data_IF_229195557138
#
_entry.id   IF_229195557138
#
_cell.length_a   1.000
_cell.length_b   1.000
_cell.length_c   1.000
_cell.angle_alpha   90.00
_cell.angle_beta   90.00
_cell.angle_gamma   90.00
#
_symmetry.space_group_name_H-M   'P 1'
#
loop_
_entity.id
_entity.type
_entity.pdbx_description
1 polymer ?
#
# COMPACT_ATOMS: atom_id res chain seq x y z
N UNK A 1 -16.17 30.79 -5.31
CA UNK A 1 -15.25 30.31 -4.62
C UNK A 1 -14.26 29.15 -5.60
N UNK A 2 -13.28 28.74 -5.58
CA UNK A 2 -12.27 28.07 -6.22
C UNK A 2 -12.64 26.32 -5.53
N UNK A 3 -12.88 25.13 -6.29
CA UNK A 3 -13.49 23.89 -5.68
C UNK A 3 -12.20 23.57 -5.19
N UNK A 4 -11.74 22.95 -3.49
CA UNK A 4 -10.65 22.44 -2.88
C UNK A 4 -10.32 21.37 -4.04
N UNK A 5 -9.36 21.22 -4.90
CA UNK A 5 -8.49 20.13 -4.98
C UNK A 5 -7.83 19.65 -4.25
N UNK A 6 -8.37 18.44 -3.46
CA UNK A 6 -7.69 18.15 -2.41
C UNK A 6 -6.94 17.38 -3.05
N UNK A 7 -5.62 17.56 -3.01
CA UNK A 7 -4.10 17.46 -3.65
C UNK A 7 -4.22 15.72 -3.93
N UNK A 8 -4.41 15.69 -5.00
CA UNK A 8 -4.18 13.78 -5.02
C UNK A 8 -2.82 13.35 -4.45
N UNK A 9 -3.07 12.30 -3.42
CA UNK A 9 -2.23 11.70 -2.77
C UNK A 9 -1.25 10.89 -3.77
N UNK A 10 -0.06 11.47 -3.38
CA UNK A 10 1.48 11.09 -3.97
C UNK A 10 1.84 10.39 -2.68
N UNK A 11 1.86 8.69 -3.02
CA UNK A 11 2.21 8.19 -2.07
C UNK A 11 3.81 7.52 -2.41
N UNK A 12 4.60 6.67 -0.89
CA UNK A 12 5.70 6.22 -1.20
C UNK A 12 5.25 4.76 -0.03
N UNK A 13 5.62 4.15 -0.72
CA UNK A 13 5.24 2.76 0.19
C UNK A 13 6.96 2.13 1.01
N UNK A 14 6.66 1.81 1.68
CA UNK A 14 8.02 0.90 2.24
C UNK A 14 7.35 -0.13 2.98
N UNK A 15 8.05 -1.23 2.84
CA UNK A 15 7.43 -2.97 3.32
C UNK A 15 8.84 -3.32 4.11
N UNK A 16 8.26 -3.22 5.37
CA UNK A 16 9.12 -4.74 6.49
C UNK A 16 8.86 -5.82 5.72
N UNK A 17 9.07 -6.56 4.67
CA UNK A 17 8.92 -8.00 4.12
C UNK A 17 8.89 -9.13 5.08
N UNK A 18 9.96 -9.00 5.71
CA UNK A 18 9.84 -10.01 7.30
C UNK A 18 8.94 -9.77 8.26
N UNK A 19 8.73 -8.81 8.65
CA UNK A 19 7.07 -8.75 9.51
C UNK A 19 6.48 -9.11 9.02
N UNK A 20 5.97 -8.82 7.56
CA UNK A 20 4.79 -8.94 6.83
C UNK A 20 4.51 -10.05 6.95
N UNK A 21 5.66 -11.16 6.23
CA UNK A 21 5.38 -12.15 5.84
C UNK A 21 5.49 -13.73 6.61
N UNK A 22 5.70 -13.27 8.39
CA UNK A 22 5.79 -13.58 9.60
C UNK A 22 4.31 -13.61 9.67
N UNK A 23 3.77 -12.09 9.70
CA UNK A 23 2.56 -12.66 10.33
C UNK A 23 1.21 -12.68 9.37
N UNK A 24 1.34 -12.75 7.89
CA UNK A 24 0.71 -13.43 7.23
C UNK A 24 0.42 -14.67 7.08
N UNK A 25 2.24 -15.76 7.52
CA UNK A 25 2.01 -17.09 7.97
C UNK A 25 1.29 -17.48 9.03
N UNK A 26 1.33 -16.34 10.26
CA UNK A 26 0.67 -16.93 11.75
C UNK A 26 -0.52 -16.61 11.37
N UNK A 27 -1.39 -16.02 10.50
CA UNK A 27 -2.76 -15.63 10.64
C UNK A 27 -3.16 -16.76 9.46
N UNK A 28 -2.32 -17.64 9.01
CA UNK A 28 -2.77 -19.11 7.83
C UNK A 28 -2.77 -18.60 6.68
N UNK A 29 -2.77 -17.39 6.66
CA UNK A 29 -3.03 -16.85 4.80
C UNK A 29 -1.65 -18.60 4.42
N UNK A 30 -2.16 -18.45 2.94
CA UNK A 30 -1.01 -19.42 2.33
C UNK A 30 0.25 -18.48 1.24
N UNK A 31 -0.08 -17.37 1.38
CA UNK A 31 1.02 -16.60 0.84
C UNK A 31 0.84 -15.01 0.63
N UNK A 32 1.17 -14.06 0.77
CA UNK A 32 0.98 -12.91 0.69
C UNK A 32 1.01 -12.11 -0.72
N UNK A 33 -0.10 -11.78 -1.19
CA UNK A 33 -0.38 -11.01 -2.55
C UNK A 33 0.15 -9.61 -2.36
N UNK A 34 1.20 -9.40 -2.80
CA UNK A 34 1.57 -7.49 -2.85
C UNK A 34 0.06 -6.85 -3.69
N UNK A 35 -0.02 -7.45 -4.98
CA UNK A 35 -1.33 -7.14 -5.49
C UNK A 35 -2.50 -6.20 -4.93
N UNK A 36 -2.97 -7.09 -3.90
CA UNK A 36 -4.12 -6.68 -3.17
C UNK A 36 -3.36 -5.65 -2.43
N UNK A 37 -2.73 -5.17 -2.12
CA UNK A 37 -1.87 -3.92 -1.43
C UNK A 37 -1.79 -2.86 -2.43
N UNK A 38 -1.19 -2.97 -3.54
CA UNK A 38 -0.82 -1.83 -4.95
C UNK A 38 -2.82 -1.80 -4.85
N UNK A 39 -3.44 -2.41 -5.14
CA UNK A 39 -4.73 -2.13 -5.29
C UNK A 39 -5.39 -0.89 -4.51
N UNK A 40 -4.93 -1.60 -3.09
CA UNK A 40 -5.64 -0.56 -2.28
C UNK A 40 -5.29 0.80 -2.25
N UNK A 41 -3.86 0.69 -2.51
CA UNK A 41 -3.32 1.91 -2.05
C UNK A 41 -3.56 3.25 -3.30
N UNK A 42 -3.58 2.42 -4.80
CA UNK A 42 -4.23 2.78 -6.26
C UNK A 42 -5.71 3.53 -5.92
N UNK A 43 -6.43 3.20 -5.25
CA UNK A 43 -7.60 3.78 -4.61
C UNK A 43 -7.23 5.17 -4.09
N UNK A 44 -6.80 5.48 -3.17
CA UNK A 44 -6.03 6.52 -2.62
C UNK A 44 -5.23 7.66 -3.13
N UNK A 45 -4.44 7.14 -3.94
CA UNK A 45 -3.46 8.49 -4.53
C UNK A 45 -2.68 7.25 -5.79
N UNK A 46 -1.95 8.12 -6.74
CA UNK A 46 -0.49 7.97 -7.33
C UNK A 46 0.53 7.52 -6.39
N UNK A 47 1.17 6.03 -6.19
CA UNK A 47 1.77 5.18 -6.12
C UNK A 47 3.59 5.28 -6.44
N UNK A 48 4.36 6.44 -6.02
CA UNK A 48 5.43 7.17 -6.75
C UNK A 48 6.33 6.00 -6.93
N UNK A 49 6.89 5.46 -5.32
CA UNK A 49 7.70 5.05 -4.57
C UNK A 49 7.40 3.58 -4.12
N UNK A 50 8.25 2.42 -4.50
CA UNK A 50 8.01 1.28 -3.56
C UNK A 50 9.09 0.32 -3.49
N UNK A 51 9.80 0.25 -1.99
CA UNK A 51 10.65 -0.11 -1.76
C UNK A 51 10.40 -1.57 -0.82
N UNK A 52 10.92 -2.69 -0.59
CA UNK A 52 10.82 -3.50 0.38
C UNK A 52 11.78 -4.28 0.81
N UNK A 53 12.55 -4.09 2.45
CA UNK A 53 13.21 -4.40 2.96
C UNK A 53 13.44 -5.61 3.51
N UNK A 54 14.73 -6.98 3.26
CA UNK A 54 14.53 -8.20 3.34
C UNK A 54 15.89 -8.64 3.29
N UNK A 55 16.14 -9.97 3.95
CA UNK A 55 17.13 -10.97 3.38
C UNK A 55 16.37 -11.83 2.22
N UNK A 56 16.66 -10.78 0.78
CA UNK A 56 15.93 -11.93 -0.02
C UNK A 56 16.27 -13.15 -0.18
N UNK A 57 17.45 -13.57 0.29
CA UNK A 57 17.88 -14.77 0.04
C UNK A 57 16.89 -16.01 0.61
N UNK A 58 16.43 -15.95 1.69
CA UNK A 58 15.48 -16.09 2.63
C UNK A 58 13.62 -16.20 2.10
N UNK A 59 13.78 -15.06 0.68
CA UNK A 59 12.32 -14.87 0.35
C UNK A 59 12.51 -14.94 -1.20
N UNK A 60 13.01 -15.70 -1.44
CA UNK A 60 13.25 -15.73 -2.73
C UNK A 60 11.93 -16.28 -3.60
N UNK A 61 10.80 -16.81 -3.46
CA UNK A 61 9.46 -17.13 -3.91
C UNK A 61 9.23 -15.74 -4.21
N UNK A 62 8.95 -14.93 -3.28
CA UNK A 62 8.26 -13.51 -3.50
C UNK A 62 9.06 -12.29 -4.85
N UNK A 63 10.60 -12.72 -5.23
CA UNK A 63 11.43 -12.04 -5.95
C UNK A 63 10.34 -11.69 -7.40
N UNK A 64 10.19 -12.49 -7.94
CA UNK A 64 9.70 -12.63 -8.88
C UNK A 64 8.20 -11.61 -9.18
N UNK A 65 7.37 -11.31 -7.69
CA UNK A 65 5.99 -11.03 -8.08
C UNK A 65 6.47 -9.21 -7.70
N UNK A 66 7.10 -9.22 -6.91
CA UNK A 66 7.26 -7.84 -6.45
C UNK A 66 8.71 -6.97 -7.64
N UNK A 67 9.38 -7.79 -8.35
CA UNK A 67 9.82 -6.94 -9.72
C UNK A 67 8.78 -6.89 -10.70
N UNK A 68 7.75 -7.54 -11.06
CA UNK A 68 6.24 -7.77 -11.63
C UNK A 68 5.62 -6.60 -11.19
N UNK A 69 5.36 -6.40 -10.11
CA UNK A 69 4.81 -4.79 -9.24
C UNK A 69 5.72 -3.90 -9.39
N UNK A 70 6.87 -4.33 -9.91
CA UNK A 70 7.95 -2.78 -10.15
C UNK A 70 8.45 -2.04 -8.64
N UNK A 71 8.37 -3.06 -7.65
CA UNK A 71 8.88 -3.09 -6.26
C UNK A 71 10.57 -3.23 -6.35
N UNK A 72 11.07 -1.76 -5.90
CA UNK A 72 13.00 -1.87 -5.43
C UNK A 72 12.84 -3.10 -4.35
N UNK A 73 13.80 -4.02 -4.70
CA UNK A 73 14.34 -5.11 -3.33
C UNK A 73 15.29 -4.65 -2.90
N UNK A 74 15.28 -3.66 -1.79
CA UNK A 74 16.30 -3.78 -0.76
C UNK A 74 17.14 -4.84 -0.04
N UNK A 75 18.41 -5.33 -0.95
CA UNK A 75 18.91 -6.66 -0.07
C UNK A 75 19.82 -6.41 1.76
N UNK A 76 18.97 -6.27 2.73
CA UNK A 76 19.72 -6.77 4.06
C UNK A 76 19.92 -7.92 4.77
N UNK A 77 21.01 -8.37 4.51
CA UNK A 77 22.12 -9.67 5.41
C UNK A 77 21.77 -9.40 6.19
N UNK A 78 21.24 -10.89 7.31
CA UNK A 78 21.02 -11.12 8.16
C UNK A 78 22.95 -11.16 9.03
N UNK A 79 23.51 -10.80 9.21
CA UNK A 79 24.55 -10.69 9.96
C UNK A 79 24.61 -11.95 11.37
N UNK A 80 24.83 -12.71 11.69
CA UNK A 80 24.44 -13.44 13.02
C UNK A 80 24.97 -13.19 14.17
N UNK A 81 25.46 -11.75 14.54
CA UNK A 81 25.52 -11.41 15.56
C UNK A 81 25.22 -9.82 15.44
N UNK A 82 23.92 -9.84 15.36
CA UNK A 82 23.86 -8.06 16.26
C UNK A 82 22.87 -7.50 14.87
N UNK A 83 22.67 -7.94 14.07
CA UNK A 83 21.67 -7.84 13.15
C UNK A 83 20.44 -7.31 12.42
N UNK A 84 19.77 -8.24 13.96
CA UNK A 84 18.01 -8.03 13.91
C UNK A 84 17.53 -6.71 13.61
N UNK A 85 17.99 -5.55 13.43
CA UNK A 85 17.42 -4.40 12.84
C UNK A 85 17.89 -3.72 11.88
N UNK A 86 18.55 -4.15 10.58
CA UNK A 86 19.30 -3.32 10.03
C UNK A 86 18.39 -3.19 9.13
N UNK A 87 17.15 -4.48 8.78
CA UNK A 87 16.18 -3.87 7.79
C UNK A 87 15.54 -2.27 7.92
N UNK A 88 14.83 -2.56 9.49
CA UNK A 88 14.59 -1.71 9.94
C UNK A 88 14.88 0.15 10.05
N UNK A 89 16.44 0.11 10.60
CA UNK A 89 17.22 1.20 10.51
C UNK A 89 17.37 1.45 9.05
N UNK A 90 17.50 0.55 7.92
CA UNK A 90 17.58 1.06 6.81
C UNK A 90 16.03 1.73 5.93
N UNK A 91 15.08 1.40 6.29
CA UNK A 91 13.60 1.43 5.97
C UNK A 91 13.52 2.70 7.03
N UNK A 92 13.92 3.16 7.87
CA UNK A 92 13.33 4.52 8.84
C UNK A 92 14.39 5.55 7.70
N UNK A 93 15.85 5.20 7.41
CA UNK A 93 16.98 6.20 7.14
C UNK A 93 16.04 6.76 5.41
N UNK A 94 15.59 5.60 4.70
CA UNK A 94 15.10 5.88 3.56
C UNK A 94 13.96 6.78 3.52
N UNK A 95 13.09 6.22 4.59
CA UNK A 95 12.15 6.84 4.66
C UNK A 95 12.26 8.13 5.23
N UNK A 96 12.48 8.76 5.71
CA UNK A 96 13.07 9.84 6.49
C UNK A 96 13.50 10.60 5.63
N UNK A 97 14.55 10.57 5.01
CA UNK A 97 15.33 11.18 3.71
C UNK A 97 14.49 11.80 2.49
N UNK A 98 13.73 10.47 2.52
CA UNK A 98 12.88 10.87 0.89
C UNK A 98 11.78 11.95 1.48
N UNK A 99 11.36 12.02 2.89
CA UNK A 99 10.29 13.09 3.30
C UNK A 99 10.70 14.79 3.43
N UNK A 100 11.63 14.41 3.21
CA UNK A 100 12.56 16.03 2.91
C UNK A 100 13.22 15.89 1.67
N UNK A 101 13.79 15.45 0.76
CA UNK A 101 14.31 15.69 -0.63
C UNK A 101 12.65 15.43 -1.65
N UNK A 102 11.81 15.30 -1.15
CA UNK A 102 10.61 15.00 -2.07
C UNK A 102 9.34 15.58 -1.36
N UNK A 103 9.41 16.84 -1.48
CA UNK A 103 8.26 17.71 -0.83
C UNK A 103 6.90 17.08 -1.30
N UNK A 104 7.32 16.66 -2.36
CA UNK A 104 6.23 16.29 -3.57
C UNK A 104 4.94 15.15 -3.31
N UNK A 105 5.61 13.97 -2.48
CA UNK A 105 5.43 13.24 -2.09
C UNK A 105 4.78 13.62 -0.36
N UNK A 106 3.36 13.50 -0.24
CA UNK A 106 2.41 13.75 0.85
C UNK A 106 2.45 12.55 1.49
N UNK A 107 1.98 11.62 1.03
CA UNK A 107 1.90 10.12 1.64
C UNK A 107 2.46 8.83 1.76
N UNK A 108 2.91 8.81 3.13
CA UNK A 108 4.12 7.74 3.25
C UNK A 108 3.13 6.24 3.87
N UNK A 109 3.65 5.24 3.14
CA UNK A 109 2.94 4.02 4.16
C UNK A 109 4.16 2.94 4.27
N UNK A 110 3.52 2.85 5.77
CA UNK A 110 4.71 1.88 6.10
C UNK A 110 4.31 0.49 6.40
N UNK A 111 4.36 -0.59 5.73
CA UNK A 111 4.20 -1.72 5.90
C UNK A 111 4.48 -2.83 7.12
N UNK A 112 4.43 -2.87 8.14
CA UNK A 112 4.88 -3.46 9.53
C UNK A 112 3.61 -3.63 10.37
N UNK A 113 4.10 -4.64 11.44
CA UNK A 113 3.49 -4.32 12.39
C UNK A 113 4.10 -4.23 13.73
N UNK A 114 5.31 -4.05 13.55
CA UNK A 114 6.26 -3.66 14.58
C UNK A 114 6.11 -2.02 15.50
N UNK A 115 6.07 -1.86 16.12
CA UNK A 115 5.73 -0.69 17.36
C UNK A 115 7.25 0.11 17.19
N UNK A 116 8.31 -0.53 16.92
CA UNK A 116 9.61 0.34 16.41
C UNK A 116 9.53 1.13 15.53
N UNK A 117 8.73 1.46 14.68
CA UNK A 117 8.20 1.83 13.22
C UNK A 117 7.40 2.93 13.99
N UNK A 118 6.89 3.42 15.15
CA UNK A 118 6.54 4.19 15.79
C UNK A 118 6.68 5.74 15.91
N UNK A 119 8.26 5.65 16.12
CA UNK A 119 8.45 6.87 15.78
C UNK A 119 9.53 7.72 14.85
N UNK A 120 9.26 6.81 13.77
CA UNK A 120 9.07 6.82 12.07
C UNK A 120 7.90 7.43 12.05
N UNK A 121 6.75 7.12 12.40
CA UNK A 121 5.24 7.62 12.00
C UNK A 121 5.32 8.94 12.42
N UNK A 122 5.70 9.08 14.00
CA UNK A 122 5.25 10.77 14.74
C UNK A 122 6.36 11.32 13.58
N UNK A 123 8.10 11.14 13.65
CA UNK A 123 8.80 12.37 12.50
C UNK A 123 7.84 12.65 10.84
N UNK A 124 7.26 11.91 10.58
CA UNK A 124 6.50 11.47 9.32
C UNK A 124 5.51 12.88 8.98
N UNK A 125 4.80 12.52 10.08
CA UNK A 125 3.15 13.42 10.85
C UNK A 125 3.96 14.58 10.95
N UNK A 126 5.21 15.02 11.71
CA UNK A 126 5.63 16.06 12.07
C UNK A 126 6.10 17.12 10.71
N UNK A 127 6.57 16.11 9.88
CA UNK A 127 6.76 16.95 8.92
C UNK A 127 5.77 17.35 7.55
N UNK A 128 4.63 17.40 8.28
CA UNK A 128 3.44 17.02 7.53
C UNK A 128 2.66 16.24 6.64
N UNK A 129 3.54 14.99 6.80
CA UNK A 129 3.19 13.90 5.77
C UNK A 129 2.07 13.30 6.14
N UNK A 130 0.58 12.37 5.36
CA UNK A 130 -0.09 11.34 6.04
C UNK A 130 0.20 10.40 5.91
N UNK A 131 0.45 9.56 7.19
CA UNK A 131 0.58 8.12 7.28
C UNK A 131 -0.19 6.89 7.18
N UNK A 132 -0.13 6.34 6.77
CA UNK A 132 -0.96 5.20 6.38
C UNK A 132 -0.20 3.81 6.99
N UNK A 133 -0.39 3.14 7.87
CA UNK A 133 0.20 2.00 8.36
C UNK A 133 -0.77 0.89 7.30
N UNK A 134 0.19 0.01 7.57
CA UNK A 134 -0.49 -1.65 6.77
C UNK A 134 0.13 -3.01 7.69
N UNK A 135 -0.66 -3.89 7.78
CA UNK A 135 -0.11 -4.56 8.40
C UNK A 135 -1.01 -6.11 8.59
N UNK A 136 -1.23 -7.33 9.53
CA UNK A 136 -1.74 -8.17 9.64
C UNK A 136 -1.98 -7.86 11.19
N UNK A 137 -3.61 -8.20 11.26
CA UNK A 137 -4.14 -8.04 12.51
C UNK A 137 -3.38 -8.28 13.80
N UNK A 138 -3.56 -9.60 13.62
CA UNK A 138 -2.74 -10.56 14.84
C UNK A 138 -1.00 -9.87 15.34
N UNK A 139 -0.57 -9.51 14.57
CA UNK A 139 0.91 -9.38 14.10
C UNK A 139 1.29 -7.53 14.77
N UNK A 140 0.41 -7.11 14.54
CA UNK A 140 0.86 -5.47 14.79
C UNK A 140 0.04 -4.88 15.96
N UNK A 141 0.85 -4.05 16.22
CA UNK A 141 1.45 -3.15 17.72
C UNK A 141 0.15 -2.33 17.33
N UNK A 142 -0.39 -2.00 18.62
CA UNK A 142 -2.06 -1.06 18.95
C UNK A 142 -0.89 0.17 18.60
N UNK A 143 -0.06 0.54 19.01
CA UNK A 143 0.90 1.57 19.58
C UNK A 143 1.16 1.99 18.21
N UNK A 144 1.20 1.35 16.76
CA UNK A 144 1.79 1.73 15.53
C UNK A 144 0.20 1.84 15.12
N UNK A 145 -0.74 0.94 14.87
CA UNK A 145 -1.50 1.74 14.78
C UNK A 145 -2.62 3.23 15.10
N UNK A 146 -1.99 3.25 16.12
CA UNK A 146 -2.59 4.42 17.10
C UNK A 146 -2.19 5.84 16.65
N UNK A 147 -0.93 5.15 16.35
CA UNK A 147 -0.03 6.54 15.49
C UNK A 147 -0.50 6.99 14.40
N UNK A 148 -0.46 5.92 13.23
CA UNK A 148 -0.63 6.45 11.80
C UNK A 148 -1.88 7.10 12.15
N UNK A 149 -2.66 8.05 10.81
CA UNK A 149 -3.53 8.41 10.54
C UNK A 149 -4.48 7.73 9.89
N UNK A 150 -4.55 6.46 8.88
CA UNK A 150 -4.82 5.39 8.91
C UNK A 150 -4.04 3.80 8.97
N UNK A 151 -5.33 2.71 8.89
CA UNK A 151 -4.56 1.67 9.32
C UNK A 151 -5.16 0.79 8.24
N UNK A 152 -4.33 -0.42 7.16
CA UNK A 152 -5.06 -1.06 6.37
C UNK A 152 -4.96 -2.18 6.64
N UNK A 153 -5.72 -3.20 7.55
CA UNK A 153 -5.09 -5.00 7.77
C UNK A 153 -5.43 -5.75 6.28
N UNK A 154 -4.19 -6.34 6.37
CA UNK A 154 -4.05 -7.42 5.13
C UNK A 154 -5.47 -8.14 5.10
N UNK A 155 -6.00 -8.88 6.01
CA UNK A 155 -7.22 -9.55 6.09
C UNK A 155 -8.29 -8.65 5.81
N UNK A 156 -8.35 -7.40 5.37
CA UNK A 156 -9.74 -6.87 4.76
C UNK A 156 -9.35 -6.48 3.49
N UNK A 157 -8.09 -7.00 2.90
CA UNK A 157 -7.79 -6.73 1.37
C UNK A 157 -8.30 -8.31 0.65
N UNK A 158 -8.05 -9.42 1.75
CA UNK A 158 -8.06 -10.78 1.42
C UNK A 158 -9.68 -10.73 1.59
N UNK A 159 -10.25 -10.37 2.09
CA UNK A 159 -11.85 -10.54 2.34
C UNK A 159 -12.61 -9.73 0.97
N UNK A 160 -11.62 -8.49 0.94
CA UNK A 160 -12.58 -7.53 -0.18
C UNK A 160 -12.51 -8.44 -1.84
N UNK A 161 -11.17 -9.04 -1.84
CA UNK A 161 -11.45 -9.49 -3.11
C UNK A 161 -12.64 -11.42 -3.48
N UNK A 162 -13.01 -11.60 -2.52
CA UNK A 162 -14.27 -12.76 -2.57
C UNK A 162 -15.36 -12.09 -2.71
N UNK A 163 -15.74 -10.84 -2.87
CA UNK A 163 -16.90 -9.93 -3.82
C UNK A 163 -17.22 -10.30 -4.90
N UNK A 164 -18.15 -10.87 -5.37
CA UNK A 164 -18.21 -11.33 -6.76
C UNK A 164 -18.36 -9.90 -7.56
N UNK A 165 -18.03 -9.63 -8.33
CA UNK A 165 -18.04 -8.70 -9.84
C UNK A 165 -19.28 -8.83 -10.37
N UNK A 166 -20.16 -7.24 -10.42
CA UNK A 166 -21.38 -8.10 -11.20
C UNK A 166 -21.14 -8.52 -12.82
N UNK A 167 -21.29 -9.38 -13.15
CA UNK A 167 -21.30 -10.19 -14.27
C UNK A 167 -23.14 -9.67 -15.20
N UNK A 168 -22.24 -8.97 -16.31
CA UNK A 168 -23.44 -8.27 -17.41
C UNK A 168 -23.49 -9.60 -18.26
N UNK A 169 -24.71 -10.04 -18.50
CA UNK A 169 -25.26 -11.07 -19.55
C UNK A 169 -25.23 -10.13 -20.93
N UNK A 170 -24.65 -10.76 -22.05
CA UNK A 170 -24.82 -10.75 -23.04
C UNK A 170 -24.03 -9.45 -23.47
N UNK A 171 -22.55 -9.27 -23.00
CA UNK A 171 -21.75 -8.38 -23.60
C UNK A 171 -20.68 -8.46 -24.08
N UNK A 172 -19.79 -8.08 -24.62
CA UNK A 172 -18.27 -8.38 -25.03
C UNK A 172 -17.43 -8.57 -24.23
N UNK A 173 -15.99 -9.03 -24.01
CA UNK A 173 -15.30 -9.43 -22.94
C UNK A 173 -14.84 -8.28 -22.47
N UNK A 174 -14.45 -7.47 -23.78
CA UNK A 174 -14.18 -5.90 -23.65
C UNK A 174 -14.83 -4.97 -22.49
N UNK A 175 -16.45 -5.22 -23.00
CA UNK A 175 -17.14 -4.37 -22.20
C UNK A 175 -17.70 -4.64 -20.99
N UNK A 176 -17.08 -6.05 -20.92
CA UNK A 176 -17.39 -6.71 -19.71
C UNK A 176 -16.27 -6.08 -18.42
N UNK A 177 -14.84 -5.99 -18.70
CA UNK A 177 -13.77 -5.34 -18.01
C UNK A 177 -14.15 -3.75 -18.10
N UNK A 178 -14.34 -3.57 -18.93
CA UNK A 178 -14.71 -1.37 -18.60
C UNK A 178 -15.77 -1.56 -17.58
N UNK A 179 -16.91 -2.67 -17.61
CA UNK A 179 -17.75 -2.21 -16.44
C UNK A 179 -17.08 -2.62 -15.36
N UNK A 180 -16.20 -3.42 -14.76
CA UNK A 180 -15.85 -4.10 -13.73
C UNK A 180 -14.77 -2.79 -13.26
N UNK A 181 -14.09 -2.66 -13.83
CA UNK A 181 -13.18 -1.20 -13.74
C UNK A 181 -13.80 0.10 -13.30
N UNK A 182 -15.03 0.50 -14.16
CA UNK A 182 -15.86 1.20 -13.62
C UNK A 182 -16.46 1.22 -12.29
N UNK A 183 -16.92 0.26 -11.73
CA UNK A 183 -18.26 -0.07 -10.75
C UNK A 183 -16.77 -0.36 -9.56
N UNK A 184 -15.91 -0.55 -9.71
CA UNK A 184 -14.35 -1.17 -8.64
C UNK A 184 -13.83 0.25 -8.62
N UNK A 185 -13.71 0.82 -9.49
CA UNK A 185 -13.37 2.25 -9.30
C UNK A 185 -14.70 3.51 -8.46
N UNK A 186 -15.75 3.18 -9.07
CA UNK A 186 -17.09 3.78 -7.88
C UNK A 186 -17.05 3.62 -6.14
N UNK A 187 -16.82 1.86 -6.04
CA UNK A 187 -16.33 1.60 -4.97
C UNK A 187 -15.34 2.22 -4.11
N UNK A 188 -14.43 2.33 -4.92
CA UNK A 188 -13.20 2.98 -4.28
C UNK A 188 -13.53 4.25 -3.62
N UNK A 189 -14.03 5.11 -4.45
CA UNK A 189 -14.35 6.73 -4.48
C UNK A 189 -15.32 6.59 -3.10
N UNK A 190 -15.95 5.73 -3.22
CA UNK A 190 -16.87 5.27 -2.01
C UNK A 190 -16.37 5.14 -0.15
N UNK A 191 -15.14 4.58 -0.58
CA UNK A 191 -14.29 3.75 0.33
C UNK A 191 -13.46 4.88 0.95
N UNK A 192 -13.34 6.09 -0.02
CA UNK A 192 -12.48 7.49 0.62
C UNK A 192 -13.49 8.09 1.01
N UNK A 193 -14.78 8.37 1.40
CA UNK A 193 -16.16 9.17 2.01
C UNK A 193 -15.63 10.36 1.04
N UNK A 194 -15.50 10.00 -0.48
CA UNK A 194 -16.29 11.04 -1.28
C UNK A 194 -17.50 10.99 -1.53
N UNK A 195 -18.40 12.39 -1.06
CA UNK A 195 -19.61 12.56 -0.85
C UNK A 195 -19.91 12.73 -1.94
N UNK A 196 -19.33 13.52 -3.19
CA UNK A 196 -19.75 13.07 -4.46
C UNK A 196 -18.52 12.95 -5.72
N UNK A 197 -19.54 12.06 -6.15
CA UNK A 197 -18.79 11.31 -7.83
C UNK A 197 -19.00 12.09 -8.57
N UNK A 198 -17.81 12.74 -9.09
CA UNK A 198 -17.99 13.59 -10.47
C UNK A 198 -16.86 12.27 -11.58
N UNK A 199 -17.28 12.56 -12.74
CA UNK A 199 -16.90 11.47 -13.62
C UNK A 199 -15.86 11.74 -13.74
N UNK A 200 -15.04 12.98 -13.92
CA UNK A 200 -13.60 13.00 -13.66
C UNK A 200 -13.20 12.07 -12.72
N UNK A 201 -13.50 12.38 -11.63
CA UNK A 201 -13.06 11.04 -10.75
C UNK A 201 -12.75 10.08 -10.61
N UNK A 202 -13.93 9.65 -11.63
CA UNK A 202 -14.37 8.17 -11.82
C UNK A 202 -13.00 7.75 -12.46
N UNK A 203 -12.72 8.86 -13.74
CA UNK A 203 -12.29 8.27 -14.75
C UNK A 203 -10.51 8.26 -14.75
N UNK A 204 -10.24 9.18 -13.51
CA UNK A 204 -9.00 9.39 -13.38
C UNK A 204 -8.67 8.17 -12.65
N UNK A 205 -9.55 8.19 -11.67
CA UNK A 205 -9.23 5.95 -10.88
C UNK A 205 -9.12 5.05 -11.62
N UNK A 206 -9.49 5.34 -12.63
CA UNK A 206 -9.72 4.17 -13.64
C UNK A 206 -8.39 4.17 -14.21
N UNK A 207 -8.14 4.94 -14.98
CA UNK A 207 -6.66 5.81 -15.56
C UNK A 207 -5.37 4.83 -14.65
N UNK A 208 -5.51 5.24 -13.56
CA UNK A 208 -4.49 5.36 -12.23
C UNK A 208 -5.00 3.43 -12.03
N UNK A 209 -5.98 2.64 -11.88
CA UNK A 209 -6.09 1.49 -11.64
C UNK A 209 -5.31 0.27 -12.93
N UNK A 210 -5.60 0.92 -14.36
CA UNK A 210 -5.46 0.23 -15.70
C UNK A 210 -5.00 1.81 -16.43
N UNK A 211 -4.07 1.93 -16.15
CA UNK A 211 -3.17 3.10 -17.15
C UNK A 211 -3.41 2.59 -19.27
N UNK A 212 -3.17 1.90 -19.60
CA UNK A 212 -4.41 1.50 -20.89
C UNK A 212 -6.02 1.45 -21.27
N UNK A 213 -6.29 2.06 -20.17
CA UNK A 213 -7.60 2.20 -20.34
C UNK A 213 -7.69 3.72 -20.96
N UNK A 214 -8.27 3.68 -22.38
CA UNK A 214 -8.72 5.54 -23.12
C UNK A 214 -10.05 5.44 -22.83
#
# INVERSE_FOLDING_TARGET
MPAHHQDEQRLALFIDFENIAIGVRDAHYRKFDINLVLERLLDKGKLLVKKAYADWSRYSDYKRSFHEAAIELIEVPQKSVGGKNSADIRLVVDAMDMSFQKEHINCFVVASGDSDFSPLVSKLKENNKYVIGLGVKNSTSDLLIENCDEFIFYEDLVRGQQRPMPQIANVPEKVQECFALLVDSVLALQRENKDTLWGSMVKETMKRKKPSFN
#
